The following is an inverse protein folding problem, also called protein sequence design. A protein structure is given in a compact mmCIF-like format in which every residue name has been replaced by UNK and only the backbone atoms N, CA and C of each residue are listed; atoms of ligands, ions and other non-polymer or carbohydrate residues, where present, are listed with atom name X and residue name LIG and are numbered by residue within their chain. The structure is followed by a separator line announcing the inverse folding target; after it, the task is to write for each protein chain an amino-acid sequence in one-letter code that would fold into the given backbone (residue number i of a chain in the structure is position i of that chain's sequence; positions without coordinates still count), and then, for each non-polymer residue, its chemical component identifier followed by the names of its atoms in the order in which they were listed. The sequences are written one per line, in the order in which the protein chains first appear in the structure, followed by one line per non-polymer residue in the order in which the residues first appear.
data_IF_949291299413
#
_entry.id   IF_949291299413
#
_cell.length_a   1.000
_cell.length_b   1.000
_cell.length_c   1.000
_cell.angle_alpha   90.00
_cell.angle_beta   90.00
_cell.angle_gamma   90.00
#
_symmetry.space_group_name_H-M   'P 1'
#
loop_
_entity.id
_entity.type
_entity.pdbx_description
1 polymer ?
#
# COMPACT_ATOMS: atom_id res chain seq x y z
N UNK A 1 4.94 -22.03 -9.53
CA UNK A 1 3.95 -21.43 -8.92
C UNK A 1 3.80 -21.86 -7.57
N UNK A 2 4.67 -20.94 -6.52
CA UNK A 2 4.77 -21.30 -4.99
C UNK A 2 3.46 -21.56 -4.78
N UNK A 3 2.54 -22.79 -4.18
CA UNK A 3 1.61 -22.84 -3.44
C UNK A 3 1.11 -21.81 -2.36
N UNK A 4 0.46 -21.36 -1.61
CA UNK A 4 0.65 -20.95 -0.24
C UNK A 4 -0.05 -21.79 0.59
N UNK A 5 1.11 -21.89 1.74
CA UNK A 5 0.59 -23.21 2.40
C UNK A 5 1.31 -22.90 4.20
N UNK A 6 0.70 -23.65 5.07
CA UNK A 6 1.09 -23.29 6.30
C UNK A 6 2.79 -22.68 6.59
N UNK A 7 3.53 -23.64 5.80
CA UNK A 7 5.04 -22.92 6.02
C UNK A 7 5.41 -21.74 5.06
N UNK A 8 4.41 -21.05 4.49
CA UNK A 8 4.79 -20.18 4.09
C UNK A 8 3.84 -18.74 4.09
N UNK A 9 2.78 -19.32 4.50
CA UNK A 9 1.90 -18.70 5.06
C UNK A 9 1.85 -16.79 5.84
N UNK A 10 2.67 -16.86 6.49
CA UNK A 10 3.31 -15.98 7.62
C UNK A 10 4.57 -15.19 6.54
N UNK A 11 5.04 -15.95 5.94
CA UNK A 11 6.08 -14.84 5.19
C UNK A 11 5.86 -14.06 4.00
N UNK A 12 4.27 -14.66 3.59
CA UNK A 12 3.84 -13.64 2.42
C UNK A 12 2.82 -13.29 3.23
N UNK A 13 2.36 -13.30 4.12
CA UNK A 13 1.41 -12.04 5.00
C UNK A 13 2.20 -11.06 5.13
N UNK A 14 3.44 -10.99 5.72
CA UNK A 14 4.10 -10.23 6.27
C UNK A 14 4.80 -9.29 5.06
N UNK A 15 5.54 -9.36 4.24
CA UNK A 15 5.59 -8.85 2.46
C UNK A 15 4.38 -8.17 2.59
N UNK A 16 2.92 -8.74 2.19
CA UNK A 16 2.33 -7.70 1.42
C UNK A 16 1.55 -7.00 2.57
N UNK A 17 1.42 -7.40 3.66
CA UNK A 17 1.23 -6.17 4.73
C UNK A 17 2.33 -5.04 4.38
N UNK A 18 3.53 -5.59 4.70
CA UNK A 18 4.50 -4.24 4.37
C UNK A 18 4.30 -3.58 3.64
N UNK A 19 4.18 -4.24 2.04
CA UNK A 19 4.32 -3.88 1.21
C UNK A 19 2.38 -2.69 0.93
N UNK A 20 1.64 -2.77 1.38
CA UNK A 20 0.19 -2.37 1.77
C UNK A 20 0.60 -0.81 2.44
N UNK A 21 1.25 -0.87 3.79
CA UNK A 21 1.49 -0.23 4.51
C UNK A 21 2.71 0.77 3.64
N UNK A 22 4.11 0.43 3.15
CA UNK A 22 4.43 1.71 2.05
C UNK A 22 3.71 1.88 1.12
N UNK A 23 2.27 1.58 0.47
CA UNK A 23 1.79 2.17 -0.66
C UNK A 23 0.77 3.10 0.13
N UNK A 24 0.45 2.97 1.52
CA UNK A 24 -0.47 4.21 2.06
C UNK A 24 0.11 5.34 2.48
N UNK A 25 1.80 4.68 2.71
CA UNK A 25 2.61 5.85 3.23
C UNK A 25 2.72 6.80 1.88
N UNK A 26 3.05 6.04 0.85
CA UNK A 26 3.28 6.63 -0.59
C UNK A 26 2.21 7.68 -1.01
N UNK A 27 0.82 7.07 -0.95
CA UNK A 27 -0.22 7.47 -1.21
C UNK A 27 -0.84 9.11 -0.31
N UNK A 28 -0.09 8.65 0.59
CA UNK A 28 -0.64 9.68 2.09
C UNK A 28 0.92 10.94 1.68
N UNK A 29 1.96 10.81 1.08
CA UNK A 29 2.90 11.53 0.84
C UNK A 29 2.47 12.28 -0.52
N UNK A 30 1.76 11.77 -1.62
CA UNK A 30 0.73 12.15 -2.43
C UNK A 30 -0.57 12.94 -2.60
N UNK A 31 -0.63 12.76 -1.60
CA UNK A 31 -2.12 13.28 -0.86
C UNK A 31 -2.14 14.91 -1.67
N UNK A 32 -0.94 15.55 -1.69
CA UNK A 32 -1.22 17.51 -2.09
C UNK A 32 -1.21 17.07 -3.63
N UNK A 33 -1.34 15.81 -4.60
CA UNK A 33 -1.92 15.88 -5.65
C UNK A 33 -3.02 16.12 -6.04
N UNK A 34 -4.21 15.32 -5.06
CA UNK A 34 -5.49 15.82 -4.97
C UNK A 34 -5.74 16.96 -5.58
N UNK A 35 -5.16 18.49 -5.10
CA UNK A 35 -5.27 19.74 -6.25
C UNK A 35 -3.94 20.19 -6.34
N UNK A 36 -3.28 19.98 -7.20
CA UNK A 36 -1.94 20.77 -8.19
C UNK A 36 -2.74 22.28 -7.89
N UNK A 37 -1.05 22.67 -7.75
CA UNK A 37 -1.13 24.42 -7.78
C UNK A 37 -1.42 24.32 -9.12
N UNK A 38 -1.95 25.40 -9.40
CA UNK A 38 -1.65 25.94 -10.86
C UNK A 38 -0.05 26.51 -10.94
N UNK A 39 0.65 26.19 -12.12
CA UNK A 39 2.04 27.04 -12.46
C UNK A 39 1.95 28.69 -12.27
N UNK A 40 0.99 29.15 -12.70
CA UNK A 40 0.76 30.57 -12.78
C UNK A 40 -0.53 31.00 -12.58
N UNK A 41 -0.77 32.58 -12.97
CA UNK A 41 -1.91 32.85 -13.13
C UNK A 41 -2.02 33.46 -14.94
N UNK A 42 -1.44 32.87 -15.73
CA UNK A 42 -1.73 33.23 -17.08
C UNK A 42 -2.40 31.87 -17.73
N UNK A 43 -3.41 31.85 -18.68
CA UNK A 43 -3.91 31.51 -19.62
C UNK A 43 -3.45 29.76 -19.45
N UNK A 44 -2.44 29.85 -19.87
CA UNK A 44 -1.62 28.65 -19.93
C UNK A 44 -1.65 27.65 -19.27
N UNK A 45 -1.38 28.19 -18.19
CA UNK A 45 -1.44 27.82 -16.67
C UNK A 45 -2.68 26.74 -15.83
N UNK A 46 -3.38 28.07 -16.33
CA UNK A 46 -4.83 27.62 -15.67
C UNK A 46 -5.58 26.40 -16.53
N UNK A 47 -4.99 26.08 -17.96
CA UNK A 47 -5.33 25.01 -18.69
C UNK A 47 -4.68 24.00 -18.73
N UNK A 48 -3.91 24.03 -18.14
CA UNK A 48 -2.71 22.71 -17.61
C UNK A 48 -2.93 22.72 -16.55
N UNK A 49 -3.59 23.08 -15.43
CA UNK A 49 -4.33 22.43 -14.56
C UNK A 49 -5.17 21.40 -14.91
N UNK A 50 -5.98 22.71 -15.46
CA UNK A 50 -7.29 21.45 -15.85
C UNK A 50 -6.75 20.10 -16.98
N UNK A 51 -5.96 20.04 -17.83
CA UNK A 51 -5.83 18.86 -18.69
C UNK A 51 -5.03 17.80 -17.88
N UNK A 52 -4.35 18.34 -16.39
CA UNK A 52 -3.29 17.35 -15.51
C UNK A 52 -3.99 17.39 -14.94
N UNK A 53 -5.03 17.64 -14.18
CA UNK A 53 -5.51 16.92 -12.54
C UNK A 53 -6.44 15.92 -13.01
N UNK A 54 -7.21 15.76 -14.07
CA UNK A 54 -7.89 14.35 -14.56
C UNK A 54 -7.12 13.22 -14.51
N UNK A 55 -5.64 13.21 -15.12
CA UNK A 55 -4.76 11.95 -15.18
C UNK A 55 -3.95 11.99 -13.80
N UNK A 56 -3.78 12.95 -13.25
CA UNK A 56 -3.19 12.43 -11.78
C UNK A 56 -4.46 11.87 -10.70
N UNK A 57 -5.64 12.55 -10.96
CA UNK A 57 -6.73 11.77 -10.20
C UNK A 57 -6.83 9.95 -10.52
N UNK A 58 -6.64 9.89 -12.08
CA UNK A 58 -7.03 8.78 -12.61
C UNK A 58 -5.46 7.86 -12.32
N UNK A 59 -4.76 8.31 -12.39
CA UNK A 59 -3.38 7.56 -11.45
C UNK A 59 -3.52 7.17 -10.17
N UNK A 60 -3.62 8.21 -9.50
CA UNK A 60 -4.32 8.14 -7.78
C UNK A 60 -5.56 6.80 -6.93
N UNK A 61 -6.23 6.93 -8.21
CA UNK A 61 -7.55 6.09 -8.25
C UNK A 61 -6.84 4.44 -8.35
N UNK A 62 -6.14 4.56 -9.64
CA UNK A 62 -5.32 2.90 -9.75
C UNK A 62 -4.65 2.70 -8.21
N UNK A 63 -3.83 3.63 -8.40
CA UNK A 63 -2.73 3.19 -6.75
C UNK A 63 -3.87 2.45 -5.44
N UNK A 64 -5.10 3.57 -5.42
CA UNK A 64 -5.80 2.91 -4.26
C UNK A 64 -6.52 2.16 -4.69
N UNK A 65 -7.60 1.88 -5.60
CA UNK A 65 -7.54 0.09 -5.92
C UNK A 65 -6.63 -0.73 -5.66
N UNK A 66 -5.21 -0.85 -6.31
CA UNK A 66 -4.13 -1.37 -5.82
C UNK A 66 -3.87 -1.82 -4.50
N UNK A 67 -4.38 -0.44 -3.69
CA UNK A 67 -3.27 -0.97 -2.08
C UNK A 67 -5.15 -1.61 -1.80
N UNK A 68 -6.08 -1.46 -2.27
CA UNK A 68 -7.54 -2.23 -1.19
C UNK A 68 -7.47 -3.95 -1.53
N UNK A 69 -6.83 -3.85 -3.25
CA UNK A 69 -6.49 -5.24 -3.43
C UNK A 69 -5.65 -5.98 -2.61
N UNK A 70 -4.50 -5.41 -2.54
CA UNK A 70 -3.49 -6.02 -1.56
C UNK A 70 -3.87 -6.08 -0.16
N UNK A 71 -4.87 -5.18 0.29
CA UNK A 71 -5.08 -5.65 1.50
C UNK A 71 -5.76 -6.35 1.90
N UNK A 72 -6.96 -6.40 0.57
CA UNK A 72 -7.97 -7.68 0.79
C UNK A 72 -6.97 -8.79 1.21
N UNK A 73 -6.25 -9.38 0.28
CA UNK A 73 -5.06 -10.10 0.31
C UNK A 73 -4.62 -10.09 1.51
N UNK A 74 -3.76 -9.19 2.32
CA UNK A 74 -3.08 -9.22 3.42
C UNK A 74 -4.14 -9.91 4.62
N UNK A 75 -5.55 -9.19 4.86
CA UNK A 75 -6.59 -9.81 5.63
C UNK A 75 -7.05 -11.54 5.29
N UNK A 76 -6.96 -11.76 4.20
CA UNK A 76 -7.48 -13.64 3.80
C UNK A 76 -6.00 -14.69 4.04
N UNK A 77 -4.99 -13.74 4.42
CA UNK A 77 -3.97 -14.62 5.09
C UNK A 77 -3.68 -14.41 6.36
N UNK A 78 -4.01 -13.15 6.40
CA UNK A 78 -4.26 -13.57 8.26
C UNK A 78 -4.99 -14.63 8.89
N UNK A 79 -6.41 -14.59 8.10
CA UNK A 79 -7.66 -15.19 8.50
C UNK A 79 -6.97 -17.01 8.58
N UNK A 80 -6.06 -17.13 6.98
CA UNK A 80 -5.22 -18.44 6.69
C UNK A 80 -4.40 -18.54 8.07
N UNK A 81 -3.85 -17.48 8.34
CA UNK A 81 -2.63 -17.82 9.45
C UNK A 81 -3.02 -18.32 10.38
N UNK A 82 -4.29 -18.01 10.77
CA UNK A 82 -5.01 -18.17 12.18
C UNK A 82 -5.84 -19.72 11.88
N UNK A 83 -6.15 -19.96 10.96
CA UNK A 83 -6.43 -21.38 10.80
C UNK A 83 -5.51 -22.41 10.71
N UNK A 84 -4.28 -22.09 10.59
CA UNK A 84 -2.72 -22.98 10.72
C UNK A 84 -2.65 -22.62 12.14
N UNK A 85 -3.19 -22.21 13.36
CA UNK A 85 -2.76 -21.64 14.62
C UNK A 85 -1.78 -21.06 14.79
N UNK A 86 -1.25 -20.03 13.87
CA UNK A 86 0.07 -19.25 14.32
C UNK A 86 -1.48 -17.89 15.04
N UNK A 87 -0.30 -17.23 16.11
CA UNK A 87 -0.84 -16.46 16.92
C UNK A 87 -0.68 -14.70 16.06
N UNK A 88 -1.41 -13.71 17.07
CA UNK A 88 -0.83 -12.35 16.70
C UNK A 88 0.03 -12.30 17.15
N UNK A 89 1.18 -12.70 17.82
CA UNK A 89 2.36 -12.34 17.86
C UNK A 89 3.16 -13.03 16.95
N UNK A 90 3.08 -14.18 16.60
CA UNK A 90 4.15 -15.49 15.67
C UNK A 90 3.51 -13.86 14.09
N UNK A 91 2.13 -13.44 13.95
CA UNK A 91 2.03 -12.27 12.46
C UNK A 91 2.73 -11.38 13.07
N UNK A 92 2.41 -10.46 14.18
CA UNK A 92 3.51 -9.24 14.78
C UNK A 92 4.85 -9.26 14.02
N UNK A 93 5.77 -10.73 14.99
CA UNK A 93 7.31 -10.95 14.56
C UNK A 93 7.61 -11.23 13.04
N UNK A 94 6.55 -12.04 12.30
CA UNK A 94 7.07 -11.88 11.27
C UNK A 94 7.09 -10.57 10.19
N UNK A 95 5.77 -9.82 10.67
CA UNK A 95 5.76 -8.35 10.03
C UNK A 95 7.29 -7.71 10.40
N UNK A 96 8.02 -7.40 11.49
CA UNK A 96 9.43 -6.63 11.76
C UNK A 96 10.03 -7.03 10.47
N UNK A 97 11.14 -7.84 9.83
CA UNK A 97 12.33 -7.88 9.07
C UNK A 97 11.39 -7.70 7.57
N UNK A 98 10.09 -7.65 7.61
CA UNK A 98 9.39 -7.02 5.90
C UNK A 98 9.37 -6.04 6.49
N UNK A 99 8.87 -4.84 6.95
CA UNK A 99 9.29 -3.54 7.56
C UNK A 99 10.39 -2.69 6.80
N UNK A 100 11.01 -3.62 7.77
CA UNK A 100 13.00 -3.25 7.13
C UNK A 100 12.94 -3.09 5.97
N UNK A 101 12.77 -4.17 5.15
CA UNK A 101 12.89 -4.65 3.88
C UNK A 101 12.24 -3.22 2.74
N UNK A 102 11.44 -2.96 3.17
CA UNK A 102 10.27 -1.76 2.70
C UNK A 102 11.00 -0.22 3.36
N UNK A 103 11.49 -0.19 4.29
CA UNK A 103 12.14 1.27 4.63
C UNK A 103 11.26 1.46 5.50
N UNK A 104 10.38 1.48 5.91
CA UNK A 104 9.14 1.23 7.14
C UNK A 104 9.64 1.23 8.91
N UNK A 105 9.87 2.76 9.03
CA UNK A 105 9.94 2.69 11.16
C UNK A 105 9.18 1.25 11.36
N UNK A 106 10.28 1.15 12.98
CA UNK A 106 10.18 0.30 13.23
C UNK A 106 8.21 0.31 14.09
N UNK A 107 7.97 -1.00 15.35
CA UNK A 107 6.41 -1.00 15.45
C UNK A 107 7.26 -0.64 17.03
N UNK A 108 6.61 0.69 17.22
CA UNK A 108 6.67 1.19 18.53
C UNK A 108 5.84 0.68 20.01
#
# INVERSE_FOLDING_TARGET
MTQVGPENVLAVHAILAAQAEAMNAALSAADWMRDIPRCGDDPVSIDAKAAFQPKIDRILQVHRAHLDEVTEAVDRLREAALQYRYTDDDIAAALIPAREKFGLPALG
#
